data_IF_731758613625
#
_entry.id   IF_731758613625
#
_cell.length_a   1.000
_cell.length_b   1.000
_cell.length_c   1.000
_cell.angle_alpha   90.00
_cell.angle_beta   90.00
_cell.angle_gamma   90.00
#
_symmetry.space_group_name_H-M   'P 1'
#
loop_
_entity.id
_entity.type
_entity.pdbx_description
1 polymer ?
#
# COMPACT_ATOMS: atom_id res chain seq x y z
N UNK A 1 23.78 -6.00 -0.34
CA UNK A 1 21.86 -6.28 -0.33
C UNK A 1 21.41 -7.07 -1.39
N UNK A 2 20.31 -7.86 -1.58
CA UNK A 2 19.54 -8.62 -2.45
C UNK A 2 18.47 -7.11 -3.15
N UNK A 3 18.45 -7.34 -4.92
CA UNK A 3 17.41 -6.70 -5.79
C UNK A 3 16.20 -6.62 -5.45
N UNK A 4 15.80 -7.78 -4.26
CA UNK A 4 14.01 -7.33 -4.40
C UNK A 4 13.39 -6.80 -2.90
N UNK A 5 14.65 -7.43 -1.98
CA UNK A 5 14.58 -7.32 -0.09
C UNK A 5 15.50 -7.05 0.08
N UNK A 6 15.64 -6.94 1.37
CA UNK A 6 17.04 -6.08 1.79
C UNK A 6 17.71 -7.44 2.63
N UNK A 7 17.32 -8.99 2.04
CA UNK A 7 17.90 -10.04 2.44
C UNK A 7 19.57 -10.44 1.25
N UNK A 8 19.99 -11.36 1.87
CA UNK A 8 21.32 -11.72 0.79
C UNK A 8 21.22 -12.04 -0.51
N UNK A 9 22.07 -11.79 -2.17
CA UNK A 9 20.91 -12.25 -2.95
C UNK A 9 21.45 -14.28 -2.38
N UNK A 10 22.17 -14.55 -2.38
CA UNK A 10 21.76 -16.06 -2.13
C UNK A 10 21.01 -16.88 -1.87
N UNK A 11 19.96 -16.10 -1.00
CA UNK A 11 18.95 -16.04 -0.37
C UNK A 11 17.27 -15.75 -1.77
N UNK A 12 17.60 -14.57 -2.32
CA UNK A 12 16.49 -14.62 -3.33
C UNK A 12 16.61 -15.48 -4.52
N UNK A 13 17.93 -15.71 -4.38
CA UNK A 13 18.15 -16.67 -5.96
C UNK A 13 17.33 -18.66 -5.00
N UNK A 14 17.74 -19.03 -4.16
CA UNK A 14 17.08 -20.17 -3.38
C UNK A 14 15.79 -20.32 -3.45
N UNK A 15 15.02 -19.02 -3.53
CA UNK A 15 13.55 -18.78 -3.63
C UNK A 15 13.03 -18.95 -4.83
N UNK A 16 14.33 -18.41 -5.79
CA UNK A 16 13.29 -18.00 -7.35
C UNK A 16 13.79 -19.43 -7.87
N UNK A 17 14.70 -19.94 -7.58
CA UNK A 17 15.19 -21.46 -8.45
C UNK A 17 14.42 -21.99 -9.38
N UNK A 18 13.24 -22.79 -9.05
CA UNK A 18 11.42 -22.79 -9.52
C UNK A 18 11.21 -22.34 -10.98
N UNK A 19 11.39 -20.53 -10.54
CA UNK A 19 11.27 -20.16 -11.47
C UNK A 19 12.43 -19.76 -12.97
N UNK A 20 13.60 -20.05 -12.00
CA UNK A 20 14.53 -20.00 -13.56
C UNK A 20 14.50 -21.51 -14.21
N UNK A 21 13.96 -22.10 -13.32
CA UNK A 21 14.14 -23.63 -14.06
C UNK A 21 12.63 -24.07 -14.84
N UNK A 22 11.73 -22.99 -14.88
CA UNK A 22 10.78 -23.49 -15.53
C UNK A 22 10.93 -22.49 -16.63
N UNK A 23 11.76 -21.52 -16.74
CA UNK A 23 12.49 -20.74 -17.91
C UNK A 23 13.77 -21.75 -18.23
N UNK A 24 14.24 -22.20 -17.92
CA UNK A 24 15.30 -23.28 -18.37
C UNK A 24 14.60 -24.13 -19.42
N UNK A 25 13.64 -24.58 -18.84
CA UNK A 25 12.78 -26.07 -19.42
C UNK A 25 12.02 -25.48 -20.54
N UNK A 26 12.41 -24.80 -21.32
CA UNK A 26 11.85 -24.61 -22.33
C UNK A 26 11.87 -26.40 -23.33
N UNK A 27 10.66 -27.33 -23.13
CA UNK A 27 10.42 -27.93 -24.22
C UNK A 27 9.28 -27.82 -25.33
N UNK A 28 9.86 -28.28 -26.78
CA UNK A 28 8.52 -27.38 -27.55
C UNK A 28 7.65 -28.39 -27.70
N UNK A 29 6.95 -29.44 -26.34
CA UNK A 29 6.58 -30.06 -26.66
C UNK A 29 5.20 -29.26 -25.14
N UNK A 30 3.99 -29.45 -25.33
CA UNK A 30 2.80 -29.11 -24.64
C UNK A 30 3.09 -29.18 -23.10
N UNK A 31 4.02 -29.00 -22.43
CA UNK A 31 4.53 -29.71 -20.98
C UNK A 31 5.60 -28.52 -20.62
N UNK A 32 4.45 -27.70 -20.07
CA UNK A 32 4.82 -26.18 -19.14
C UNK A 32 5.02 -26.69 -17.62
N UNK A 33 6.01 -26.86 -16.97
CA UNK A 33 6.07 -26.58 -15.57
C UNK A 33 5.59 -25.27 -14.70
N UNK A 34 5.56 -24.33 -15.85
CA UNK A 34 5.30 -22.63 -15.19
C UNK A 34 4.14 -22.20 -14.27
N UNK A 35 2.91 -23.17 -14.77
CA UNK A 35 1.48 -23.54 -14.02
C UNK A 35 1.67 -23.53 -12.35
N UNK A 36 2.24 -24.93 -12.52
CA UNK A 36 2.81 -25.33 -11.09
C UNK A 36 3.86 -24.60 -10.01
N UNK A 37 4.43 -23.91 -11.12
CA UNK A 37 5.35 -23.10 -9.97
C UNK A 37 4.66 -21.86 -9.91
N UNK A 38 3.93 -21.59 -10.73
CA UNK A 38 2.87 -19.94 -9.98
C UNK A 38 1.99 -20.28 -9.00
N UNK A 39 1.68 -21.65 -8.97
CA UNK A 39 0.27 -22.16 -7.77
C UNK A 39 1.42 -22.51 -6.54
N UNK A 40 2.31 -22.61 -6.85
CA UNK A 40 3.07 -22.91 -5.87
C UNK A 40 3.67 -21.33 -4.94
N UNK A 41 4.20 -20.39 -6.35
CA UNK A 41 4.28 -18.91 -5.74
C UNK A 41 3.05 -18.78 -5.07
N UNK A 42 2.01 -19.03 -5.52
CA UNK A 42 0.69 -18.44 -4.93
C UNK A 42 0.14 -18.57 -3.54
N UNK A 43 0.83 -20.18 -3.46
CA UNK A 43 0.85 -20.82 -2.12
C UNK A 43 0.84 -20.32 -0.84
N UNK A 44 2.78 -20.55 -1.30
CA UNK A 44 3.11 -19.89 -0.36
C UNK A 44 3.39 -18.59 -0.11
N UNK A 45 3.13 -17.39 -0.97
CA UNK A 45 2.40 -16.07 -0.94
C UNK A 45 1.08 -15.99 -0.19
N UNK A 46 0.54 -16.88 -0.43
CA UNK A 46 -1.51 -16.72 -0.11
C UNK A 46 -2.01 -15.65 -0.72
N UNK A 47 -1.68 -16.02 -2.55
CA UNK A 47 -2.32 -14.76 -2.75
C UNK A 47 -3.32 -15.37 -4.09
N UNK A 48 -4.41 -14.78 -3.67
CA UNK A 48 -5.50 -15.44 -4.35
C UNK A 48 -5.55 -15.27 -6.18
N UNK A 49 -5.75 -13.98 -6.20
CA UNK A 49 -5.34 -13.57 -7.38
C UNK A 49 -4.48 -14.50 -8.82
N UNK A 50 -3.13 -14.87 -7.65
CA UNK A 50 -2.53 -15.31 -8.27
C UNK A 50 -2.43 -17.07 -8.33
N UNK A 51 -3.46 -17.40 -7.79
CA UNK A 51 -3.91 -18.69 -7.51
C UNK A 51 -4.51 -19.53 -8.93
N UNK A 52 -5.41 -18.06 -9.11
CA UNK A 52 -6.56 -18.12 -9.95
C UNK A 52 -6.36 -17.91 -11.49
N UNK A 53 -5.05 -16.97 -11.38
CA UNK A 53 -4.51 -17.16 -12.93
C UNK A 53 -3.92 -18.17 -13.15
N UNK A 54 -3.30 -18.66 -11.91
CA UNK A 54 -2.36 -20.01 -12.01
C UNK A 54 -2.81 -21.47 -12.84
N UNK A 55 -4.45 -21.78 -12.37
CA UNK A 55 -5.23 -22.38 -12.50
C UNK A 55 -5.81 -22.02 -13.99
N UNK A 56 -6.14 -20.75 -14.45
CA UNK A 56 -6.53 -20.70 -15.44
C UNK A 56 -5.23 -20.91 -16.63
N UNK A 57 -3.84 -20.62 -16.63
CA UNK A 57 -2.63 -21.23 -17.63
C UNK A 57 -2.99 -22.64 -17.13
N UNK A 58 -3.03 -23.47 -16.28
CA UNK A 58 -2.86 -24.73 -16.47
C UNK A 58 -3.96 -25.47 -17.03
N UNK A 59 -5.47 -24.97 -17.11
CA UNK A 59 -6.38 -25.56 -18.09
C UNK A 59 -6.22 -24.80 -19.64
N UNK A 60 -5.54 -24.21 -19.70
CA UNK A 60 -4.62 -23.99 -20.65
C UNK A 60 -3.67 -24.98 -21.31
N UNK A 61 -3.07 -25.43 -20.85
CA UNK A 61 -2.03 -26.40 -20.76
C UNK A 61 -2.27 -27.23 -21.54
N UNK A 62 -3.32 -28.46 -20.13
CA UNK A 62 -4.00 -29.04 -20.61
C UNK A 62 -4.55 -29.26 -21.73
N UNK A 63 -5.82 -27.78 -21.77
CA UNK A 63 -6.39 -28.20 -23.91
C UNK A 63 -5.35 -27.91 -24.81
N UNK A 64 -4.06 -27.48 -24.65
CA UNK A 64 -3.26 -27.57 -26.05
C UNK A 64 -2.28 -28.93 -25.58
N UNK A 65 -2.67 -29.54 -24.41
CA UNK A 65 -1.74 -31.05 -24.66
C UNK A 65 -2.61 -32.03 -25.03
N UNK A 66 -4.36 -31.95 -24.91
CA UNK A 66 -5.31 -33.01 -25.34
C UNK A 66 -4.95 -32.46 -26.69
N UNK A 67 -5.26 -31.21 -27.58
CA UNK A 67 -5.45 -30.71 -28.79
C UNK A 67 -3.91 -31.63 -29.19
N UNK A 68 -2.90 -31.85 -28.38
CA UNK A 68 -1.34 -31.87 -29.41
C UNK A 68 -1.38 -33.77 -29.54
N UNK A 69 -2.32 -34.75 -28.78
CA UNK A 69 -2.27 -35.87 -28.81
C UNK A 69 -3.39 -36.37 -29.93
N UNK A 70 -4.43 -35.30 -29.68
CA UNK A 70 -5.63 -35.95 -30.86
C UNK A 70 -4.96 -35.30 -32.20
N UNK A 71 -4.12 -33.94 -32.17
CA UNK A 71 -3.62 -34.01 -33.72
C UNK A 71 -2.21 -34.35 -34.21
N UNK A 72 -1.81 -35.38 -33.30
CA UNK A 72 -0.44 -36.02 -33.45
C UNK A 72 -0.27 -36.35 -34.78
N UNK A 73 0.73 -35.83 -35.02
CA UNK A 73 1.52 -36.98 -36.75
C UNK A 73 0.19 -36.51 -37.91
N UNK A 74 -0.78 -36.01 -37.15
CA UNK A 74 -1.90 -35.05 -38.54
C UNK A 74 -0.56 -33.80 -39.03
N UNK A 75 0.03 -33.61 -40.02
CA UNK A 75 0.31 -32.34 -40.23
C UNK A 75 -0.56 -31.55 -40.98
N UNK A 76 -1.30 -31.12 -40.06
CA UNK A 76 -2.97 -30.21 -39.93
C UNK A 76 -2.21 -28.80 -39.39
N UNK A 77 -3.46 -27.71 -40.02
CA UNK A 77 -3.70 -26.87 -39.24
C UNK A 77 -3.30 -26.84 -37.97
N UNK A 78 -4.26 -27.37 -37.51
CA UNK A 78 -4.58 -27.42 -36.19
C UNK A 78 -3.44 -27.84 -35.57
N UNK A 79 -2.56 -28.64 -35.89
CA UNK A 79 -1.62 -28.93 -35.12
C UNK A 79 -0.02 -27.84 -35.00
N UNK A 80 -0.59 -27.68 -36.17
CA UNK A 80 0.56 -26.03 -36.12
C UNK A 80 0.06 -24.87 -35.16
N UNK A 81 -1.70 -24.61 -35.15
CA UNK A 81 -2.00 -23.87 -33.89
C UNK A 81 -1.54 -24.22 -32.69
N UNK A 82 -1.51 -25.35 -32.25
CA UNK A 82 -1.81 -26.30 -30.94
C UNK A 82 0.42 -25.55 -30.60
N UNK A 83 0.78 -26.20 -31.48
CA UNK A 83 2.68 -25.99 -31.14
C UNK A 83 2.70 -24.36 -31.07
N UNK A 84 2.26 -23.69 -32.11
CA UNK A 84 2.24 -22.14 -32.15
C UNK A 84 1.05 -21.44 -30.72
N UNK A 85 0.45 -22.46 -30.31
CA UNK A 85 -0.22 -22.00 -29.10
C UNK A 85 0.57 -22.17 -27.28
N UNK A 86 0.73 -23.12 -27.91
CA UNK A 86 2.33 -23.99 -26.68
C UNK A 86 3.42 -22.81 -26.65
N UNK A 87 3.67 -22.57 -27.46
CA UNK A 87 5.17 -21.37 -27.50
C UNK A 87 4.89 -19.98 -27.19
N UNK A 88 3.36 -19.35 -27.39
CA UNK A 88 2.69 -18.02 -26.61
C UNK A 88 2.59 -18.41 -25.34
N UNK A 89 2.23 -19.72 -24.82
CA UNK A 89 1.36 -19.92 -23.39
C UNK A 89 2.66 -19.83 -22.92
N UNK A 90 3.76 -20.54 -23.02
CA UNK A 90 5.02 -20.66 -22.66
C UNK A 90 5.59 -19.35 -22.32
N UNK A 91 5.97 -18.31 -23.29
CA UNK A 91 6.40 -17.21 -22.90
C UNK A 91 5.39 -16.16 -22.40
N UNK A 92 4.17 -16.16 -22.31
CA UNK A 92 3.30 -15.57 -20.97
C UNK A 92 3.37 -15.95 -20.20
N UNK A 93 3.57 -16.76 -20.01
CA UNK A 93 3.24 -17.73 -18.46
C UNK A 93 4.21 -17.85 -17.63
N UNK A 94 5.76 -17.46 -18.07
CA UNK A 94 6.85 -17.35 -17.80
C UNK A 94 6.68 -15.76 -17.22
N UNK A 95 6.64 -15.04 -18.55
CA UNK A 95 6.60 -13.48 -18.62
C UNK A 95 5.73 -13.01 -17.03
N UNK A 96 4.41 -13.95 -16.74
CA UNK A 96 3.47 -13.51 -15.96
C UNK A 96 4.58 -13.67 -14.51
N UNK A 97 5.28 -14.89 -14.63
CA UNK A 97 5.99 -14.96 -13.27
C UNK A 97 6.82 -14.33 -12.95
N UNK A 98 7.88 -13.59 -14.21
CA UNK A 98 8.97 -12.78 -13.76
C UNK A 98 8.23 -11.62 -13.08
N UNK A 99 6.84 -10.75 -13.63
CA UNK A 99 6.48 -10.10 -13.05
C UNK A 99 6.40 -10.55 -11.91
N UNK A 100 5.70 -11.54 -11.40
CA UNK A 100 5.29 -11.51 -9.86
C UNK A 100 6.66 -11.77 -8.99
N UNK A 101 7.83 -11.77 -9.59
CA UNK A 101 9.28 -12.22 -8.97
C UNK A 101 9.05 -11.26 -7.82
N UNK A 102 9.04 -9.68 -7.92
CA UNK A 102 9.43 -8.78 -6.73
C UNK A 102 8.36 -8.97 -5.71
N UNK A 103 7.31 -8.86 -6.13
CA UNK A 103 6.36 -8.84 -4.89
C UNK A 103 6.34 -10.08 -4.34
N UNK A 104 6.23 -11.41 -4.59
CA UNK A 104 6.77 -12.89 -4.44
C UNK A 104 8.27 -12.69 -2.79
N UNK A 105 8.91 -12.23 -3.65
CA UNK A 105 9.85 -12.13 -2.33
C UNK A 105 9.80 -11.21 -0.95
N UNK A 106 9.07 -10.43 -1.85
CA UNK A 106 8.97 -8.96 -0.35
C UNK A 106 7.47 -9.97 0.54
N UNK A 107 7.05 -10.28 -0.22
CA UNK A 107 6.14 -11.55 0.82
C UNK A 107 6.72 -12.34 1.43
N UNK A 108 7.08 -12.96 1.37
CA UNK A 108 8.24 -13.74 1.79
C UNK A 108 8.66 -13.60 2.98
N UNK A 109 9.82 -12.30 2.61
CA UNK A 109 10.59 -11.81 3.75
C UNK A 109 9.50 -11.25 4.81
N UNK A 110 8.53 -10.63 4.44
CA UNK A 110 7.39 -10.25 5.40
C UNK A 110 6.86 -11.55 6.11
N UNK A 111 6.87 -12.88 5.50
CA UNK A 111 6.40 -13.75 6.10
C UNK A 111 6.85 -14.35 6.86
N UNK A 112 8.41 -14.13 7.10
CA UNK A 112 9.69 -14.32 8.04
C UNK A 112 9.35 -13.71 9.77
N UNK A 113 8.59 -12.39 9.41
CA UNK A 113 8.46 -11.62 10.63
C UNK A 113 7.12 -11.85 10.81
N UNK A 114 5.54 -12.10 10.09
CA UNK A 114 4.96 -12.68 10.83
C UNK A 114 4.25 -13.44 9.55
N UNK A 115 3.02 -13.84 10.07
CA UNK A 115 2.20 -15.01 9.68
C UNK A 115 1.51 -14.50 8.83
N UNK A 116 1.93 -15.01 7.21
CA UNK A 116 1.03 -14.68 6.33
C UNK A 116 -0.42 -14.93 6.06
N UNK A 117 -1.22 -14.40 5.82
CA UNK A 117 -3.04 -14.57 5.52
C UNK A 117 -3.21 -14.37 4.06
N UNK A 118 -3.94 -15.25 3.76
CA UNK A 118 -4.98 -14.76 2.22
C UNK A 118 -5.14 -13.27 2.20
N UNK A 119 -4.53 -12.98 1.10
CA UNK A 119 -5.01 -12.00 -0.15
C UNK A 119 -5.93 -11.82 -1.20
N UNK A 120 -6.47 -11.07 -1.64
CA UNK A 120 -7.22 -11.23 -3.11
C UNK A 120 -6.21 -10.50 -3.93
N UNK A 121 -5.27 -9.62 -3.91
CA UNK A 121 -4.72 -8.56 -4.56
C UNK A 121 -3.49 -7.79 -4.17
N UNK A 122 -2.06 -7.95 -4.36
CA UNK A 122 -0.87 -7.33 -4.01
C UNK A 122 -1.40 -5.68 -3.50
N UNK A 123 -2.08 -5.28 -4.47
CA UNK A 123 -2.33 -3.76 -4.05
C UNK A 123 -3.74 -3.90 -3.08
N UNK A 124 -4.35 -5.09 -2.51
CA UNK A 124 -5.00 -4.97 -1.21
C UNK A 124 -4.65 -4.58 -0.01
N UNK A 125 -3.38 -5.55 -0.24
CA UNK A 125 -2.43 -5.25 0.97
C UNK A 125 -2.02 -4.09 1.17
N UNK A 126 -1.52 -2.91 0.15
CA UNK A 126 -1.19 -1.54 0.64
C UNK A 126 -2.65 -0.86 0.62
N UNK A 127 -3.51 -0.93 0.68
CA UNK A 127 -4.79 -0.36 0.88
C UNK A 127 -5.27 -0.81 2.34
N UNK A 128 -5.09 -1.80 2.99
CA UNK A 128 -5.13 -2.52 4.19
C UNK A 128 -4.01 -2.34 5.13
N UNK A 129 -2.49 -1.87 4.68
CA UNK A 129 -1.67 -1.25 5.51
C UNK A 129 -1.87 0.40 5.17
N UNK A 130 -2.81 1.06 4.44
CA UNK A 130 -3.06 2.22 4.51
C UNK A 130 -4.48 2.35 5.67
N UNK A 131 -5.29 1.46 5.74
CA UNK A 131 -6.43 1.19 6.03
C UNK A 131 -5.49 0.94 7.61
N UNK A 132 -5.48 2.21 8.39
CA UNK A 132 -5.51 2.26 9.60
C UNK A 132 -6.39 1.84 10.70
N UNK A 133 -6.41 1.25 11.68
CA UNK A 133 -7.63 1.16 12.80
C UNK A 133 -8.74 2.39 12.60
N UNK A 134 -10.04 1.83 12.03
CA UNK A 134 -10.88 3.01 11.75
C UNK A 134 -11.29 4.28 12.67
N UNK A 135 -10.56 4.87 11.67
CA UNK A 135 -10.96 5.94 12.96
C UNK A 135 -12.15 6.53 12.47
N UNK A 136 -13.49 5.85 12.92
CA UNK A 136 -15.09 5.91 12.46
C UNK A 136 -15.23 7.65 12.40
N UNK A 137 -14.63 8.34 13.90
CA UNK A 137 -15.08 9.39 14.27
C UNK A 137 -14.36 10.06 14.87
N UNK A 138 -14.07 12.02 14.69
CA UNK A 138 -13.70 12.76 15.03
C UNK A 138 -13.27 12.45 16.59
N UNK A 139 -14.61 12.32 17.29
CA UNK A 139 -13.91 12.12 18.47
C UNK A 139 -13.08 10.73 19.25
N UNK A 140 -12.93 9.85 18.47
CA UNK A 140 -12.22 8.76 18.76
C UNK A 140 -10.72 9.53 18.13
N UNK A 141 -10.32 10.19 17.10
CA UNK A 141 -9.09 10.94 17.00
C UNK A 141 -8.60 11.39 17.78
N UNK A 142 -9.14 11.90 19.02
CA UNK A 142 -8.76 12.97 19.64
C UNK A 142 -8.88 11.77 20.83
N UNK A 143 -9.45 11.27 21.26
CA UNK A 143 -9.00 9.84 22.24
C UNK A 143 -7.80 9.00 22.55
N UNK A 144 -7.89 9.18 21.05
CA UNK A 144 -6.46 8.10 20.60
C UNK A 144 -5.15 9.17 21.03
N UNK A 145 -5.14 10.10 20.01
CA UNK A 145 -4.18 11.29 20.70
C UNK A 145 -4.00 11.58 22.04
N UNK A 146 -4.81 11.69 22.71
CA UNK A 146 -4.79 12.14 24.73
C UNK A 146 -4.67 10.33 24.66
N UNK A 147 -4.93 9.65 24.51
CA UNK A 147 -4.25 7.94 25.20
C UNK A 147 -2.88 8.12 24.81
N UNK A 148 -2.24 8.35 23.55
CA UNK A 148 -0.51 8.18 23.69
C UNK A 148 -0.20 9.26 23.83
N UNK A 149 -0.85 10.20 24.04
CA UNK A 149 -0.01 11.70 24.53
C UNK A 149 0.64 11.28 26.27
N UNK A 150 -0.44 10.16 26.79
CA UNK A 150 -0.41 9.92 28.22
C UNK A 150 0.71 8.69 28.39
N UNK A 151 0.86 7.74 27.19
CA UNK A 151 1.29 6.64 27.26
C UNK A 151 2.99 7.02 26.80
N UNK A 152 3.41 8.04 25.95
CA UNK A 152 4.50 7.95 25.59
C UNK A 152 5.03 8.97 26.78
N UNK A 153 6.34 8.84 26.82
CA UNK A 153 7.16 9.43 28.03
C UNK A 153 7.82 11.13 27.76
N UNK A 154 7.83 11.27 25.68
CA UNK A 154 8.34 12.20 25.68
C UNK A 154 7.65 13.44 25.18
N UNK A 155 8.69 14.74 26.54
CA UNK A 155 7.96 15.56 26.09
C UNK A 155 7.74 16.60 24.74
N UNK A 156 8.34 16.43 23.84
CA UNK A 156 8.37 16.86 21.86
C UNK A 156 7.43 16.13 21.80
N UNK A 157 7.26 15.11 21.36
CA UNK A 157 6.05 14.54 20.90
C UNK A 157 4.70 14.77 21.68
N UNK A 158 5.00 15.22 23.04
CA UNK A 158 3.58 15.67 23.64
C UNK A 158 3.22 17.06 22.83
N UNK A 159 4.00 17.97 22.57
CA UNK A 159 3.99 19.24 21.94
C UNK A 159 3.17 19.01 20.58
N UNK A 160 4.08 18.23 19.86
CA UNK A 160 3.58 18.17 18.48
C UNK A 160 1.91 17.58 18.59
N UNK A 161 1.94 16.95 19.70
CA UNK A 161 0.46 16.05 19.67
C UNK A 161 -0.89 17.45 20.27
N UNK A 162 -0.26 18.31 21.09
CA UNK A 162 -1.38 19.48 21.58
C UNK A 162 -1.34 20.10 20.37
N UNK A 163 -0.28 20.56 19.39
CA UNK A 163 -0.31 20.80 18.82
C UNK A 163 -1.73 20.93 17.68
N UNK A 164 -1.72 19.48 16.91
CA UNK A 164 -2.40 18.88 16.27
C UNK A 164 -4.04 19.06 16.94
N UNK A 165 -3.82 18.58 18.41
CA UNK A 165 -5.27 18.63 18.51
C UNK A 165 -6.02 20.08 18.96
N UNK A 166 -4.80 20.73 18.81
CA UNK A 166 -5.24 22.54 19.17
C UNK A 166 -5.75 22.43 17.78
N UNK A 167 -5.24 22.05 16.17
CA UNK A 167 -5.53 22.54 15.00
C UNK A 167 -6.82 21.79 14.70
N UNK A 168 -6.99 20.84 14.88
CA UNK A 168 -8.15 20.08 15.04
C UNK A 168 -9.46 20.60 15.46
N UNK A 169 -9.51 20.74 16.74
CA UNK A 169 -10.64 21.75 17.19
C UNK A 169 -10.88 22.86 16.74
N UNK A 170 -10.13 23.74 16.20
CA UNK A 170 -10.11 25.09 15.30
C UNK A 170 -10.60 24.53 14.10
N UNK A 171 -10.48 23.35 13.56
CA UNK A 171 -11.27 23.12 12.05
C UNK A 171 -12.48 22.56 12.27
N UNK A 172 -12.72 21.51 13.41
CA UNK A 172 -14.25 21.37 13.84
C UNK A 172 -15.26 22.20 14.15
N UNK A 173 -14.64 23.44 14.99
CA UNK A 173 -15.40 24.06 15.39
C UNK A 173 -15.96 25.55 13.86
N UNK A 174 -15.10 25.45 13.05
CA UNK A 174 -15.12 25.97 11.33
C UNK A 174 -16.21 25.24 10.64
N UNK A 175 -15.59 24.12 10.68
CA UNK A 175 -16.63 23.28 9.38
C UNK A 175 -16.23 21.70 10.05
N UNK A 176 -17.20 20.70 10.23
CA UNK A 176 -17.63 19.55 10.32
C UNK A 176 -17.23 18.51 9.81
N UNK A 177 -17.18 19.05 8.36
CA UNK A 177 -17.21 18.54 7.31
C UNK A 177 -15.50 18.20 6.26
N UNK A 178 -15.12 19.20 6.25
CA UNK A 178 -13.40 19.24 6.67
C UNK A 178 -12.75 18.82 7.58
N UNK A 179 -13.46 18.64 9.10
CA UNK A 179 -12.61 18.15 10.08
C UNK A 179 -12.68 16.52 9.35
N UNK A 180 -13.58 16.10 9.70
CA UNK A 180 -13.80 14.54 8.76
C UNK A 180 -12.95 14.44 7.72
N UNK A 181 -12.52 15.28 6.15
CA UNK A 181 -11.92 14.58 5.56
C UNK A 181 -10.48 15.01 6.07
N UNK A 182 -10.06 15.82 7.06
CA UNK A 182 -8.93 16.20 7.64
C UNK A 182 -8.68 14.67 8.39
N UNK A 183 -9.10 14.23 9.16
CA UNK A 183 -9.62 12.47 10.18
C UNK A 183 -8.28 12.00 8.73
N UNK A 184 -9.30 11.59 7.65
CA UNK A 184 -8.98 10.19 6.67
C UNK A 184 -7.52 10.46 6.28
N UNK A 185 -7.16 12.01 5.82
CA UNK A 185 -5.93 12.53 5.32
C UNK A 185 -4.55 12.40 6.52
N UNK A 186 -5.13 11.98 7.72
CA UNK A 186 -3.93 12.26 9.07
C UNK A 186 -4.06 11.19 9.81
N UNK A 187 -5.25 10.38 9.52
CA UNK A 187 -5.58 9.40 10.30
C UNK A 187 -4.41 7.91 10.53
N UNK A 188 -3.06 8.22 9.73
CA UNK A 188 -2.10 6.93 9.84
C UNK A 188 -0.85 7.90 10.73
N UNK A 189 -0.92 9.14 11.28
CA UNK A 189 -0.38 9.77 12.39
C UNK A 189 -0.94 8.94 13.92
N UNK A 190 -1.83 8.42 14.38
CA UNK A 190 -1.92 7.70 15.66
C UNK A 190 -1.11 6.09 15.35
N UNK A 191 -1.12 5.51 13.47
CA UNK A 191 0.03 4.32 13.72
C UNK A 191 1.22 4.44 14.04
N UNK A 192 1.85 5.60 13.97
CA UNK A 192 3.53 6.36 13.83
C UNK A 192 3.48 6.95 15.52
N UNK A 193 2.58 7.01 15.94
CA UNK A 193 2.60 7.24 17.51
C UNK A 193 2.53 5.45 18.61
N UNK A 194 1.57 4.62 17.61
CA UNK A 194 1.60 3.37 18.34
C UNK A 194 2.81 2.99 18.19
N UNK A 195 3.34 2.69 16.93
CA UNK A 195 4.64 2.37 16.83
C UNK A 195 5.85 2.77 17.28
N UNK A 196 5.83 3.98 17.58
CA UNK A 196 6.82 5.00 18.60
C UNK A 196 7.12 4.21 19.89
N UNK A 197 5.47 3.94 20.80
CA UNK A 197 4.98 3.66 21.79
C UNK A 197 5.54 2.00 22.08
N UNK A 198 5.67 1.31 20.95
CA UNK A 198 6.17 -0.44 21.02
C UNK A 198 7.21 -0.43 21.13
N UNK A 199 8.37 0.65 20.22
CA UNK A 199 9.50 0.78 20.57
C UNK A 199 10.15 1.18 21.89
N UNK A 200 9.42 2.70 22.42
CA UNK A 200 9.44 2.88 23.80
C UNK A 200 9.54 1.80 24.69
N UNK A 201 8.68 1.14 25.04
CA UNK A 201 8.12 0.04 25.95
C UNK A 201 8.98 -1.14 25.50
N UNK A 202 9.63 -1.96 24.24
CA UNK A 202 10.32 -2.74 24.14
C UNK A 202 11.82 -2.85 25.03
N UNK A 203 12.10 -1.94 25.57
CA UNK A 203 13.55 -1.66 26.01
C UNK A 203 14.50 -1.95 25.62
N UNK A 204 14.11 -2.42 23.84
CA UNK A 204 15.70 -2.69 23.20
C UNK A 204 17.07 -1.64 23.18
N UNK A 205 17.80 -2.06 23.48
CA UNK A 205 18.99 -0.94 23.92
C UNK A 205 20.10 -1.37 22.56
N UNK A 206 19.50 -0.89 21.54
CA UNK A 206 20.49 -1.31 20.36
C UNK A 206 20.29 0.05 19.63
N UNK A 207 21.14 0.53 18.55
CA UNK A 207 21.55 1.42 18.21
C UNK A 207 20.33 1.88 17.30
N UNK A 208 19.85 0.39 16.11
CA UNK A 208 18.82 0.16 15.52
C UNK A 208 17.07 1.16 15.89
N UNK A 209 17.35 0.09 17.26
CA UNK A 209 16.19 1.05 17.74
C UNK A 209 16.23 2.36 18.07
N UNK A 210 16.93 2.48 18.28
CA UNK A 210 17.34 4.69 18.58
C UNK A 210 17.32 5.18 17.30
N UNK A 211 17.73 4.36 16.19
CA UNK A 211 17.81 5.04 14.82
C UNK A 211 16.15 5.19 14.56
N UNK A 212 15.83 4.21 14.57
CA UNK A 212 14.04 4.12 14.31
C UNK A 212 13.13 4.92 15.04
N UNK A 213 13.22 4.82 16.27
CA UNK A 213 12.55 5.78 17.53
C UNK A 213 13.05 7.77 16.82
N UNK A 214 14.43 8.12 16.36
CA UNK A 214 14.56 9.50 16.23
C UNK A 214 13.88 9.78 15.04
N UNK A 215 13.48 8.71 13.69
CA UNK A 215 13.13 8.89 12.33
C UNK A 215 11.33 8.68 12.87
N UNK A 216 11.05 8.06 13.40
CA UNK A 216 9.39 7.84 14.28
C UNK A 216 9.21 9.74 14.85
N UNK A 217 10.32 10.29 15.69
CA UNK A 217 9.94 12.01 16.12
C UNK A 217 9.69 12.44 15.35
N UNK A 218 10.90 12.35 13.70
CA UNK A 218 11.47 13.01 12.46
C UNK A 218 10.12 13.00 11.62
N UNK A 219 9.47 11.84 11.77
CA UNK A 219 7.69 12.16 11.16
C UNK A 219 6.72 12.41 12.04
N UNK A 220 6.87 12.74 13.18
CA UNK A 220 5.18 12.93 13.93
C UNK A 220 5.20 14.42 13.65
N UNK A 221 7.09 14.99 14.28
CA UNK A 221 7.12 16.54 13.59
C UNK A 221 6.52 16.96 11.90
N UNK A 222 7.21 16.13 11.25
CA UNK A 222 6.80 16.26 9.75
C UNK A 222 5.37 16.72 9.49
N UNK A 223 4.82 15.37 10.34
CA UNK A 223 3.26 15.52 10.15
C UNK A 223 2.52 16.61 10.65
N UNK A 224 3.19 16.84 12.09
CA UNK A 224 2.52 18.08 12.72
C UNK A 224 2.82 19.58 12.00
N UNK A 225 3.75 19.66 11.56
CA UNK A 225 4.02 21.05 10.21
C UNK A 225 3.20 20.98 9.30
N UNK A 226 2.78 19.86 8.90
CA UNK A 226 2.19 19.60 7.32
C UNK A 226 0.47 19.88 7.44
N UNK A 227 0.09 19.68 8.70
CA UNK A 227 -1.28 19.71 9.45
C UNK A 227 -1.18 21.20 9.71
N UNK A 228 -0.18 21.75 10.22
CA UNK A 228 -0.35 23.74 10.41
C UNK A 228 -0.15 24.30 8.93
N UNK A 229 0.71 24.16 7.97
CA UNK A 229 0.34 24.25 7.21
C UNK A 229 -1.00 24.53 6.17
N UNK A 230 -1.51 22.85 6.14
CA UNK A 230 -2.71 22.72 5.65
C UNK A 230 -4.05 23.66 6.46
N UNK A 231 -4.56 23.65 7.74
CA UNK A 231 -5.31 24.26 8.29
C UNK A 231 -5.05 25.79 7.65
N UNK A 232 -3.44 25.98 8.18
CA UNK A 232 -3.30 27.67 7.48
C UNK A 232 -3.68 28.33 6.39
N UNK A 233 -3.43 27.51 5.23
CA UNK A 233 -3.91 27.32 3.91
C UNK A 233 -5.66 27.76 3.81
N UNK A 234 -6.15 26.65 4.85
CA UNK A 234 -7.46 26.95 4.72
C UNK A 234 -8.31 27.49 5.16
N UNK A 235 -7.67 28.58 6.35
CA UNK A 235 -7.98 29.76 6.78
C UNK A 235 -8.10 31.14 6.28
N UNK A 236 -6.30 31.08 5.54
CA UNK A 236 -6.32 31.67 4.11
C UNK A 236 -6.90 32.07 3.45
N UNK A 237 -7.76 30.67 2.72
CA UNK A 237 -8.32 30.76 1.48
C UNK A 237 -9.84 31.29 1.90
N UNK A 238 -10.35 30.68 3.14
CA UNK A 238 -11.78 31.17 3.60
C UNK A 238 -12.10 32.68 3.91
N UNK A 239 -10.32 33.63 4.76
CA UNK A 239 -10.40 35.10 4.75
C UNK A 239 -10.39 35.81 3.52
N UNK A 240 -10.05 35.24 2.29
CA UNK A 240 -9.96 35.58 1.00
C UNK A 240 -11.62 35.43 0.05
N UNK A 241 -11.91 34.66 0.24
CA UNK A 241 -13.44 34.45 0.58
C UNK A 241 -14.61 35.38 0.72
N UNK A 242 -14.21 35.44 2.18
CA UNK A 242 -15.01 37.05 2.60
C UNK A 242 -14.66 38.31 2.69
N UNK A 243 -13.41 38.46 2.38
CA UNK A 243 -12.86 39.59 1.90
C UNK A 243 -13.73 39.46 0.47
N UNK A 244 -13.70 39.59 -0.47
CA UNK A 244 -13.94 39.40 -1.96
C UNK A 244 -16.17 39.36 -1.56
N UNK A 245 -16.38 38.38 -0.73
CA UNK A 245 -17.63 38.58 -0.31
C UNK A 245 -18.27 40.10 0.24
N UNK A 246 -17.20 40.89 0.84
CA UNK A 246 -17.23 42.14 1.64
C UNK A 246 -17.27 43.23 0.40
N UNK A 247 -16.55 43.05 0.12
CA UNK A 247 -16.04 43.57 -1.41
C UNK A 247 -17.06 43.97 -1.88
N UNK A 248 -17.95 43.22 -3.09
CA UNK A 248 -18.95 42.65 -3.58
C UNK A 248 -20.07 43.39 -2.49
N UNK A 249 -20.42 42.95 -1.13
CA UNK A 249 -21.47 43.70 -0.20
C UNK A 249 -21.37 45.25 -0.40
N UNK A 250 -20.14 45.90 -0.07
CA UNK A 250 -19.92 47.35 -0.09
C UNK A 250 -20.49 47.91 -1.14
N UNK A 251 -19.86 47.35 -2.50
CA UNK A 251 -19.98 47.77 -3.81
C UNK A 251 -21.71 47.76 -4.22
N UNK A 252 -22.11 46.69 -3.66
CA UNK A 252 -23.76 46.64 -3.66
C UNK A 252 -24.59 47.59 -2.67
N UNK A 253 -24.17 47.83 -1.54
CA UNK A 253 -24.27 48.96 -0.88
C UNK A 253 -23.95 50.35 -1.07
N UNK A 254 -23.10 50.76 -1.74
CA UNK A 254 -22.75 51.85 -2.84
C UNK A 254 -23.64 51.79 -3.76
N UNK A 255 -24.04 51.11 -5.03
CA UNK A 255 -24.56 51.38 -6.14
C UNK A 255 -25.90 51.29 -5.37
N UNK A 256 -26.10 50.81 -4.34
CA UNK A 256 -27.60 51.16 -3.78
C UNK A 256 -28.18 52.58 -3.27
N UNK A 257 -26.90 53.52 -3.14
CA UNK A 257 -26.78 54.86 -2.17
C UNK A 257 -27.17 54.68 -0.80
N UNK A 258 -26.94 53.22 -0.28
CA UNK A 258 -26.85 53.00 0.69
C UNK A 258 -25.80 53.36 2.00
N UNK A 259 -24.67 53.24 1.19
CA UNK A 259 -23.32 54.34 1.68
C UNK A 259 -22.63 55.28 1.16
N UNK A 260 -23.20 56.20 1.39
CA UNK A 260 -21.93 57.56 0.71
C UNK A 260 -20.46 57.19 0.83
N UNK A 261 -19.87 57.45 -0.05
CA UNK A 261 -18.11 57.11 -0.18
C UNK A 261 -17.76 58.24 0.97
#
# INVERSE_FOLDING_TARGET
MGWATKKSRPWEIRQTIWTILSILMFIPLPIHIYPLVMMSQASKAKVRSWMGIAWVMLGIELALMVSFFYFFGALSQAMLLTLGGSMLSYVVGNALLLNQLKPYLRRLELGEVRELYWISTIDSQKRLEISAPTIDTPQFFVERLLHWRKEIDNTRIHKDIDNILRLFQLLEKKDKREAEKFLVRHSTIVNVLMQYDELENAKLNNQVTFDSKRKLEDVIRQAAQAIEQEVTNQFKMGMLDVSAETDVYIQTLKSRNLLKD
#
